data_IF_709410715901
#
_entry.id   IF_709410715901
#
_cell.length_a   1.000
_cell.length_b   1.000
_cell.length_c   1.000
_cell.angle_alpha   90.00
_cell.angle_beta   90.00
_cell.angle_gamma   90.00
#
_symmetry.space_group_name_H-M   'P 1'
#
loop_
_entity.id
_entity.type
_entity.pdbx_description
1 polymer ?
#
# COMPACT_ATOMS: atom_id res chain seq x y z
N UNK A 1 -16.87 5.08 9.42
CA UNK A 1 -16.43 5.59 8.05
C UNK A 1 -15.88 7.50 7.73
N UNK A 2 -16.35 8.01 8.72
CA UNK A 2 -15.92 9.39 8.58
C UNK A 2 -15.63 10.47 9.54
N UNK A 3 -15.19 9.58 10.49
CA UNK A 3 -14.95 10.53 11.87
C UNK A 3 -13.75 11.10 12.45
N UNK A 4 -12.84 10.43 11.22
CA UNK A 4 -11.46 11.40 11.42
C UNK A 4 -11.56 12.36 9.87
N UNK A 5 -12.60 12.21 9.14
CA UNK A 5 -12.89 13.59 8.50
C UNK A 5 -13.33 14.58 9.02
N UNK A 6 -14.17 14.39 9.40
CA UNK A 6 -15.35 15.02 10.52
C UNK A 6 -14.48 16.24 11.26
N UNK A 7 -13.35 15.28 11.71
CA UNK A 7 -12.22 16.52 12.79
C UNK A 7 -11.75 17.32 11.84
N UNK A 8 -11.26 16.60 10.26
CA UNK A 8 -10.83 17.41 9.42
C UNK A 8 -11.56 19.15 8.66
N UNK A 9 -12.70 18.22 8.90
CA UNK A 9 -14.17 19.59 8.15
C UNK A 9 -14.20 20.62 9.37
N UNK A 10 -14.19 20.28 10.58
CA UNK A 10 -14.48 20.75 11.83
C UNK A 10 -13.18 22.03 11.93
N UNK A 11 -11.79 21.28 11.59
CA UNK A 11 -10.95 22.30 11.29
C UNK A 11 -10.53 22.83 10.25
N UNK A 12 -11.91 23.08 9.70
CA UNK A 12 -11.74 23.80 8.20
C UNK A 12 -10.59 23.50 6.85
N UNK A 13 -10.20 22.37 7.00
CA UNK A 13 -9.14 21.31 6.18
C UNK A 13 -9.43 21.36 5.00
N UNK A 14 -9.74 21.37 3.85
CA UNK A 14 -10.00 20.78 3.07
C UNK A 14 -10.00 19.48 2.60
N UNK A 15 -11.00 18.29 2.52
CA UNK A 15 -10.92 16.93 1.85
C UNK A 15 -10.47 17.04 0.31
N UNK A 16 -9.78 16.87 0.09
CA UNK A 16 -9.36 16.89 -1.03
C UNK A 16 -10.00 15.78 -2.16
N UNK A 17 -10.41 16.10 -3.61
CA UNK A 17 -10.95 15.42 -4.54
C UNK A 17 -10.66 13.70 -4.41
N UNK A 18 -8.95 13.51 -4.64
CA UNK A 18 -8.14 12.89 -4.85
C UNK A 18 -8.36 11.55 -3.69
N UNK A 19 -8.33 12.24 -2.97
CA UNK A 19 -8.50 11.08 -1.73
C UNK A 19 -9.77 10.57 -1.35
N UNK A 20 -11.04 11.33 -1.69
CA UNK A 20 -12.45 11.08 -1.95
C UNK A 20 -12.52 9.75 -3.64
N UNK A 21 -11.82 9.89 -4.35
CA UNK A 21 -12.12 8.78 -5.42
C UNK A 21 -10.57 7.83 -4.69
N UNK A 22 -10.12 7.80 -3.78
CA UNK A 22 -9.34 6.93 -3.40
C UNK A 22 -10.26 5.96 -2.60
N UNK A 23 -11.02 6.36 -1.66
CA UNK A 23 -11.88 5.54 -0.94
C UNK A 23 -12.98 5.74 -2.03
N UNK A 24 -13.51 5.81 -3.25
CA UNK A 24 -14.95 5.15 -3.95
C UNK A 24 -14.60 4.22 -4.63
N UNK A 25 -13.53 4.41 -5.34
CA UNK A 25 -12.80 3.27 -6.28
C UNK A 25 -11.90 2.58 -5.28
N UNK A 26 -11.70 2.27 -3.83
CA UNK A 26 -11.05 0.76 -3.21
C UNK A 26 -11.75 -0.08 -3.74
N UNK A 27 -12.78 -0.64 -3.62
CA UNK A 27 -13.90 -2.00 -3.68
C UNK A 27 -12.86 -2.60 -4.99
N UNK A 28 -13.30 -1.81 -6.33
CA UNK A 28 -12.92 -2.17 -7.85
C UNK A 28 -10.99 -2.89 -7.36
N UNK A 29 -10.14 -1.98 -6.49
CA UNK A 29 -8.81 -2.32 -6.99
C UNK A 29 -8.76 -3.20 -5.63
N UNK A 30 -9.13 -3.57 -4.91
CA UNK A 30 -8.95 -4.76 -3.65
C UNK A 30 -9.44 -5.88 -4.85
N UNK A 31 -10.55 -5.78 -4.98
CA UNK A 31 -11.18 -7.06 -6.06
C UNK A 31 -9.49 -7.12 -7.21
N UNK A 32 -9.21 -6.44 -7.48
CA UNK A 32 -8.26 -6.77 -9.28
C UNK A 32 -7.07 -7.00 -7.68
N UNK A 33 -6.78 -6.72 -7.19
CA UNK A 33 -5.23 -6.82 -6.31
C UNK A 33 -5.19 -8.24 -5.58
N UNK A 34 -6.32 -8.65 -4.93
CA UNK A 34 -6.90 -10.09 -4.90
C UNK A 34 -6.28 -11.50 -5.82
N UNK A 35 -6.79 -10.55 -7.00
CA UNK A 35 -6.23 -11.55 -8.44
C UNK A 35 -4.67 -11.54 -8.21
N UNK A 36 -4.45 -10.62 -8.61
CA UNK A 36 -2.67 -10.05 -9.24
C UNK A 36 -1.81 -10.31 -8.07
N UNK A 37 -2.15 -10.87 -6.61
CA UNK A 37 -1.29 -11.09 -5.43
C UNK A 37 -0.76 -12.51 -5.57
N UNK A 38 -1.31 -13.17 -6.76
CA UNK A 38 -1.15 -14.52 -6.70
C UNK A 38 -0.01 -14.60 -7.89
N UNK A 39 0.48 -14.03 -8.45
CA UNK A 39 1.48 -13.60 -9.70
C UNK A 39 2.83 -12.26 -8.84
N UNK A 40 2.72 -11.62 -8.32
CA UNK A 40 3.35 -10.46 -7.96
C UNK A 40 3.40 -10.01 -6.68
N UNK A 41 3.80 -9.02 -6.02
CA UNK A 41 3.96 -8.42 -4.78
C UNK A 41 2.99 -7.61 -4.08
N UNK A 42 2.63 -7.32 -3.43
CA UNK A 42 1.68 -6.35 -3.60
C UNK A 42 1.30 -5.23 -3.65
N UNK A 43 2.78 -4.51 -3.66
CA UNK A 43 3.02 -3.00 -3.87
C UNK A 43 3.30 -3.17 -5.66
N UNK A 44 3.61 -4.57 -6.67
CA UNK A 44 3.26 -4.02 -7.79
C UNK A 44 1.76 -4.50 -8.18
N UNK A 45 1.08 -5.58 -7.55
CA UNK A 45 -0.43 -5.73 -7.59
C UNK A 45 -1.09 -4.45 -7.05
N UNK A 46 -1.06 -3.44 -6.63
CA UNK A 46 -1.66 -2.23 -6.08
C UNK A 46 -1.75 -1.15 -7.36
N UNK A 47 -0.14 -1.08 -7.67
CA UNK A 47 0.22 0.10 -8.57
C UNK A 47 -0.74 -0.67 -10.04
N UNK A 48 -0.78 -2.01 -10.75
CA UNK A 48 -1.18 -2.36 -11.64
C UNK A 48 -2.69 -2.44 -11.55
N UNK A 49 -3.53 -2.79 -10.54
CA UNK A 49 -4.91 -2.98 -10.05
C UNK A 49 -5.25 -1.16 -9.78
N UNK A 50 -4.68 0.20 -9.60
CA UNK A 50 -4.95 1.23 -9.36
C UNK A 50 -4.82 1.81 -10.98
N UNK A 51 -4.02 1.16 -11.66
CA UNK A 51 -3.64 1.72 -13.47
C UNK A 51 -4.58 0.90 -14.11
N UNK A 52 -5.18 -0.24 -13.97
CA UNK A 52 -6.69 -0.74 -14.39
C UNK A 52 -7.59 -0.20 -14.05
N UNK A 53 -7.95 -0.14 -12.67
CA UNK A 53 -9.28 0.94 -12.83
C UNK A 53 -9.33 2.18 -12.70
N UNK A 54 -8.50 2.98 -13.10
CA UNK A 54 -8.19 4.45 -13.38
C UNK A 54 -8.50 4.70 -15.08
N UNK A 55 -8.23 3.21 -15.63
CA UNK A 55 -8.33 3.40 -17.06
C UNK A 55 -9.72 2.96 -17.51
N UNK A 56 -10.68 2.37 -16.58
CA UNK A 56 -12.12 1.50 -16.61
C UNK A 56 -12.49 2.68 -16.49
N UNK A 57 -12.24 4.14 -15.38
CA UNK A 57 -13.20 4.92 -15.16
C UNK A 57 -13.17 5.88 -15.58
N UNK A 58 -11.76 6.28 -16.30
CA UNK A 58 -12.01 7.44 -17.40
C UNK A 58 -12.59 6.92 -18.89
N UNK A 59 -13.60 5.75 -18.75
CA UNK A 59 -14.35 5.78 -19.79
C UNK A 59 -15.99 6.28 -19.42
N UNK A 60 -15.81 6.67 -18.24
CA UNK A 60 -16.95 7.14 -17.85
C UNK A 60 -17.74 8.26 -17.36
N UNK A 61 -16.10 8.98 -16.49
CA UNK A 61 -15.90 10.26 -15.67
C UNK A 61 -15.04 10.76 -16.09
N UNK A 62 -14.76 11.92 -16.32
CA UNK A 62 -13.38 12.51 -16.72
C UNK A 62 -12.69 12.85 -15.55
N UNK A 63 -11.37 12.41 -15.16
CA UNK A 63 -10.51 12.13 -13.74
C UNK A 63 -9.39 12.81 -14.17
N UNK A 64 -9.20 14.37 -13.83
CA UNK A 64 -8.15 14.88 -13.74
C UNK A 64 -6.54 14.28 -13.50
N UNK A 65 -5.76 14.42 -13.94
CA UNK A 65 -4.09 13.39 -13.70
C UNK A 65 -3.61 14.27 -12.16
N UNK A 66 -4.29 15.47 -11.74
CA UNK A 66 -4.02 16.38 -10.52
C UNK A 66 -4.65 15.32 -9.72
N UNK A 67 -5.81 14.48 -9.85
CA UNK A 67 -6.50 13.80 -8.41
C UNK A 67 -6.41 12.55 -8.72
N UNK A 68 -5.67 11.88 -10.11
CA UNK A 68 -5.86 10.42 -10.17
C UNK A 68 -4.06 10.32 -9.82
N UNK A 69 -3.61 10.97 -9.93
CA UNK A 69 -1.63 11.00 -9.08
C UNK A 69 -1.83 10.75 -7.69
N UNK A 70 -2.51 11.83 -7.19
CA UNK A 70 -2.29 11.52 -5.48
C UNK A 70 -3.46 10.15 -4.99
N UNK A 71 -4.68 10.12 -5.89
CA UNK A 71 -5.15 8.78 -5.64
C UNK A 71 -4.49 7.76 -5.51
N UNK A 72 -3.81 7.43 -6.77
CA UNK A 72 -3.15 6.06 -6.57
C UNK A 72 -1.67 5.60 -5.85
N UNK A 73 -1.01 7.06 -5.48
CA UNK A 73 -0.35 6.97 -4.42
C UNK A 73 -0.46 6.59 -2.96
N UNK A 74 -1.54 7.21 -2.72
CA UNK A 74 -2.44 6.50 -1.41
C UNK A 74 -3.01 5.16 -1.01
N UNK A 75 -3.04 4.52 -2.61
CA UNK A 75 -3.52 3.25 -3.03
C UNK A 75 -1.46 2.53 -2.71
N UNK A 76 -0.96 2.63 -3.18
CA UNK A 76 0.17 2.39 -3.21
C UNK A 76 0.90 2.11 -1.96
N UNK A 77 0.69 3.30 -0.97
CA UNK A 77 1.27 3.67 0.07
C UNK A 77 0.57 2.49 1.17
N UNK A 78 -0.51 1.89 0.98
CA UNK A 78 -0.81 0.76 1.65
C UNK A 78 -0.16 -0.14 1.89
N UNK A 79 0.66 -0.90 0.62
CA UNK A 79 1.75 -1.71 0.54
C UNK A 79 2.91 -1.11 1.81
N UNK A 80 3.67 0.08 1.80
CA UNK A 80 4.93 0.31 2.36
C UNK A 80 4.01 0.67 3.99
N UNK A 81 3.11 1.26 4.37
CA UNK A 81 2.14 1.12 5.63
C UNK A 81 2.82 -0.68 6.11
N UNK A 82 2.25 -1.80 5.21
CA UNK A 82 2.50 -3.04 5.85
C UNK A 82 4.79 -3.16 6.29
N UNK A 83 5.12 -2.28 5.92
CA UNK A 83 6.36 -1.85 5.50
C UNK A 83 7.42 -1.76 6.97
N UNK A 84 6.73 -1.97 8.44
CA UNK A 84 7.55 -1.25 9.44
C UNK A 84 8.70 -1.38 9.78
N UNK A 85 9.40 -2.09 9.43
CA UNK A 85 11.35 -2.74 9.71
C UNK A 85 12.39 -1.60 9.69
N UNK A 86 13.03 -1.47 10.40
CA UNK A 86 14.38 -0.45 10.00
C UNK A 86 13.82 0.71 9.67
N UNK A 87 14.49 1.57 8.98
CA UNK A 87 14.39 3.06 8.76
C UNK A 87 13.12 2.90 7.69
N UNK A 88 12.69 2.36 7.57
CA UNK A 88 11.11 2.51 6.43
C UNK A 88 9.69 3.09 7.32
N UNK A 89 9.79 2.96 8.19
CA UNK A 89 8.78 3.73 9.14
C UNK A 89 8.65 5.33 9.22
N UNK A 90 10.13 5.42 9.55
CA UNK A 90 10.32 7.04 9.52
C UNK A 90 10.21 7.31 8.08
N UNK A 91 11.23 7.34 7.09
CA UNK A 91 10.85 7.37 6.23
C UNK A 91 9.33 7.45 5.45
N UNK A 92 8.53 6.69 5.98
CA UNK A 92 7.09 6.72 5.53
C UNK A 92 6.51 7.87 6.47
N UNK A 93 6.79 8.25 7.35
CA UNK A 93 6.10 9.30 8.43
C UNK A 93 6.36 10.91 7.52
N UNK A 94 7.44 11.03 6.90
CA UNK A 94 8.07 11.86 5.75
C UNK A 94 7.49 12.10 4.75
N UNK A 95 6.29 11.01 4.17
CA UNK A 95 6.10 11.04 3.14
C UNK A 95 4.71 11.98 3.23
N UNK A 96 5.08 13.08 2.49
CA UNK A 96 3.93 14.06 1.80
C UNK A 96 2.25 14.05 2.37
N UNK A 97 1.99 12.63 1.95
CA UNK A 97 0.44 11.74 1.85
C UNK A 97 0.56 10.76 3.09
N UNK A 98 1.79 10.59 3.17
CA UNK A 98 1.69 9.62 4.75
C UNK A 98 -0.26 10.02 5.47
N UNK A 99 -0.42 10.88 5.88
CA UNK A 99 -1.42 11.41 6.81
C UNK A 99 -2.13 10.83 6.30
N UNK A 100 -2.89 10.58 4.32
CA UNK A 100 -3.86 10.45 3.83
C UNK A 100 -4.33 9.10 3.40
N UNK A 101 -2.46 8.35 3.44
CA UNK A 101 -2.34 6.64 3.56
C UNK A 101 -2.97 6.47 4.62
N UNK A 102 -2.79 7.36 5.85
CA UNK A 102 -2.88 6.57 7.44
C UNK A 102 -4.76 6.80 7.56
N UNK A 103 -5.02 7.75 7.12
CA UNK A 103 -6.42 8.00 7.06
C UNK A 103 -7.45 6.68 6.52
N UNK A 104 -7.03 6.27 5.05
CA UNK A 104 -7.31 5.32 4.31
C UNK A 104 -7.38 4.07 4.70
N UNK A 105 -6.20 4.06 5.66
CA UNK A 105 -5.95 2.66 6.30
C UNK A 105 -6.65 2.17 7.54
N UNK A 106 -7.08 3.80 8.06
CA UNK A 106 -8.47 3.34 9.07
C UNK A 106 -9.50 3.19 8.51
N UNK A 107 -10.14 3.80 7.36
CA UNK A 107 -11.34 3.21 6.89
C UNK A 107 -11.35 2.48 6.37
N UNK A 108 -10.10 1.50 5.90
CA UNK A 108 -10.21 -0.04 5.33
C UNK A 108 -10.45 -0.96 7.18
N UNK A 109 -10.03 -0.50 7.87
CA UNK A 109 -10.10 -1.49 9.34
C UNK A 109 -11.85 -1.27 9.38
N UNK A 110 -12.39 -0.06 9.63
CA UNK A 110 -13.52 0.12 9.89
C UNK A 110 -14.51 -0.52 8.42
N UNK A 111 -14.15 -0.58 7.82
CA UNK A 111 -14.74 -1.45 6.47
C UNK A 111 -14.59 -3.35 7.00
N UNK A 112 -13.75 -3.32 7.61
CA UNK A 112 -13.80 -4.89 8.23
C UNK A 112 -12.96 -5.47 8.13
N UNK A 113 -11.74 -4.70 7.21
CA UNK A 113 -10.41 -5.36 7.01
C UNK A 113 -9.91 -5.65 8.08
N UNK A 114 -9.26 -7.16 8.35
CA UNK A 114 -8.63 -7.36 9.25
C UNK A 114 -7.19 -6.57 9.53
N UNK A 115 -6.98 -5.64 9.64
CA UNK A 115 -5.58 -4.53 9.68
C UNK A 115 -5.85 -3.86 11.04
N UNK A 116 -6.55 -3.90 11.75
CA UNK A 116 -6.10 -3.52 13.18
C UNK A 116 -4.90 -3.53 13.97
N UNK A 117 -4.32 -4.16 14.16
CA UNK A 117 -3.13 -4.50 14.77
C UNK A 117 -2.04 -3.43 13.66
N UNK A 118 -2.26 -3.23 12.35
CA UNK A 118 -1.79 -2.09 11.87
C UNK A 118 -1.73 -1.06 11.98
N UNK A 119 -3.13 -0.61 11.87
CA UNK A 119 -3.85 0.68 12.13
C UNK A 119 -3.82 1.25 13.80
N UNK A 120 -3.48 0.22 15.10
CA UNK A 120 -3.07 0.68 16.35
C UNK A 120 -1.65 0.87 16.22
N UNK A 121 -0.65 -0.05 15.77
CA UNK A 121 0.77 0.57 15.76
C UNK A 121 1.17 1.76 15.16
N UNK A 122 0.43 1.92 13.46
CA UNK A 122 0.49 3.69 13.19
C UNK A 122 -0.05 4.88 13.89
N UNK A 123 -1.02 4.13 14.96
CA UNK A 123 -1.59 5.05 15.56
C UNK A 123 -0.97 5.89 16.87
N UNK A 124 -0.03 4.73 17.15
CA UNK A 124 0.92 5.28 18.40
C UNK A 124 2.48 5.91 18.11
N UNK A 125 2.51 4.87 16.51
CA UNK A 125 4.38 5.02 16.20
C UNK A 125 4.23 6.49 15.93
N UNK A 126 2.88 7.33 15.72
CA UNK A 126 3.44 8.66 15.04
C UNK A 126 3.67 10.00 16.19
N UNK A 127 2.66 9.23 17.25
CA UNK A 127 3.04 10.08 18.74
C UNK A 127 4.20 9.84 19.60
N UNK A 128 4.92 9.04 19.36
CA UNK A 128 5.94 8.77 20.32
C UNK A 128 7.05 9.23 19.68
N UNK A 129 8.27 9.48 20.92
CA UNK A 129 9.42 9.87 20.54
C UNK A 129 10.57 9.04 19.46
N UNK A 130 11.51 9.76 19.84
CA UNK A 130 12.48 8.74 18.87
C UNK A 130 12.73 7.75 19.42
N UNK A 131 12.75 7.31 20.88
CA UNK A 131 13.05 5.95 21.69
C UNK A 131 12.39 5.15 21.76
N UNK A 132 10.78 5.60 21.66
CA UNK A 132 9.58 4.89 21.79
C UNK A 132 9.34 4.23 19.86
N UNK A 133 9.69 5.43 19.10
CA UNK A 133 9.55 4.67 17.84
C UNK A 133 10.63 3.64 17.66
N UNK A 134 11.79 3.89 17.99
CA UNK A 134 13.32 2.80 17.60
C UNK A 134 12.66 1.23 18.73
N UNK A 135 11.46 1.26 20.24
CA UNK A 135 11.57 0.00 20.88
C UNK A 135 10.46 -0.31 19.73
N UNK A 136 9.41 0.05 19.58
CA UNK A 136 8.23 -0.38 18.59
C UNK A 136 8.38 -1.19 17.34
N UNK A 137 9.98 -0.67 16.96
CA UNK A 137 10.33 -1.00 15.64
C UNK A 137 10.89 -2.75 16.21
N UNK A 138 11.66 -2.82 16.82
CA UNK A 138 12.33 -3.66 17.31
C UNK A 138 11.72 -4.74 18.12
N UNK A 139 10.61 -4.43 18.40
CA UNK A 139 9.56 -5.64 18.91
C UNK A 139 8.94 -6.25 17.93
N UNK A 140 8.95 -5.83 16.70
CA UNK A 140 8.52 -6.45 15.37
C UNK A 140 9.22 -7.37 15.13
N UNK A 141 8.13 -9.09 15.46
CA UNK A 141 8.72 -10.25 15.09
C UNK A 141 9.60 -10.12 14.16
N UNK A 142 10.35 -11.20 14.13
CA UNK A 142 11.32 -11.12 12.80
C UNK A 142 10.42 -11.64 11.51
N UNK A 143 11.16 -10.84 10.62
CA UNK A 143 10.46 -11.24 9.28
C UNK A 143 10.44 -12.51 8.83
N UNK A 144 9.32 -12.93 8.45
CA UNK A 144 9.11 -14.01 7.39
C UNK A 144 10.75 -14.66 6.42
N UNK A 145 11.49 -15.06 6.76
CA UNK A 145 12.60 -15.16 5.79
C UNK A 145 12.06 -16.04 4.59
N UNK A 146 12.13 -15.34 3.41
CA UNK A 146 11.52 -15.76 2.17
C UNK A 146 13.04 -16.72 1.57
N UNK A 147 12.91 -18.24 2.14
CA UNK A 147 13.78 -18.89 1.42
C UNK A 147 14.06 -18.47 0.26
N UNK A 148 15.43 -18.46 0.12
CA UNK A 148 16.04 -17.90 -1.34
C UNK A 148 15.69 -19.32 -1.83
N UNK A 149 15.27 -18.95 -2.64
CA UNK A 149 14.85 -20.20 -4.34
C UNK A 149 16.24 -20.14 -4.74
N UNK A 150 17.23 -21.29 -4.32
CA UNK A 150 18.52 -21.19 -5.40
C UNK A 150 18.23 -21.32 -6.37
N UNK A 151 18.87 -20.86 -7.18
CA UNK A 151 18.18 -20.50 -8.77
C UNK A 151 19.44 -21.49 -9.28
N UNK A 152 18.56 -22.72 -10.09
CA UNK A 152 18.84 -23.87 -10.02
C UNK A 152 19.82 -23.58 -11.34
N UNK A 153 20.55 -23.98 -10.85
CA UNK A 153 22.22 -24.41 -12.09
C UNK A 153 21.51 -24.43 -13.42
N UNK A 154 21.66 -23.75 -14.60
CA UNK A 154 21.54 -24.04 -16.06
C UNK A 154 22.78 -25.40 -16.10
N UNK A 155 21.86 -26.53 -17.11
CA UNK A 155 21.99 -28.15 -16.78
C UNK A 155 22.71 -27.10 -18.43
N UNK A 156 24.24 -26.99 -18.94
CA UNK A 156 24.31 -27.23 -20.16
C UNK A 156 23.64 -28.64 -21.36
N UNK A 157 22.79 -28.15 -21.65
CA UNK A 157 22.49 -29.52 -22.88
C UNK A 157 23.81 -29.23 -23.95
N UNK A 158 25.01 -30.29 -23.73
CA UNK A 158 25.82 -30.71 -24.61
C UNK A 158 25.23 -31.05 -26.24
N UNK A 159 25.58 -30.07 -27.20
CA UNK A 159 25.25 -30.76 -28.39
C UNK A 159 25.68 -32.34 -28.92
N UNK A 160 24.77 -32.94 -29.03
CA UNK A 160 25.02 -33.99 -29.69
C UNK A 160 25.37 -34.38 -31.23
N UNK A 161 26.37 -34.55 -31.72
CA UNK A 161 26.88 -34.55 -33.04
C UNK A 161 25.56 -36.13 -33.48
N UNK A 162 25.34 -35.18 -34.76
CA UNK A 162 24.78 -36.45 -35.61
C UNK A 162 25.21 -36.30 -36.95
N UNK A 163 26.12 -37.75 -37.06
CA UNK A 163 26.77 -38.20 -38.23
C UNK A 163 25.80 -37.92 -39.37
N UNK A 164 26.66 -37.69 -40.74
CA UNK A 164 25.96 -38.25 -42.15
C UNK A 164 27.12 -37.81 -42.95
#
# INVERSE_FOLDING_TARGET
>A
GLINTDARVREQKPVTPAYLFAVLLWGPVRKRVEVLQHEMRLTDALRAAGDEVNRETLKRVTLPRRFSLPMREIWQLQARLEMRRGKRAWQLLENRRFRAAYDFLLLREQAGEPIGELCRWWTEFQVEDEAGQQRMVDELPPGRKKKKKIRGKKRTIQPLLRKA
#
